data_IF_416255946404
#
_entry.id   IF_416255946404
#
_cell.length_a   1.000
_cell.length_b   1.000
_cell.length_c   1.000
_cell.angle_alpha   90.00
_cell.angle_beta   90.00
_cell.angle_gamma   90.00
#
_symmetry.space_group_name_H-M   'P 1'
#
loop_
_entity.id
_entity.type
_entity.pdbx_description
1 polymer ?
#
# COMPACT_ATOMS: atom_id res chain seq x y z
N UNK A 1 3.82 12.00 -17.00
CA UNK A 1 3.76 10.70 -16.57
C UNK A 1 5.11 9.54 -16.84
N UNK A 2 6.04 10.31 -15.63
CA UNK A 2 6.62 9.77 -15.40
C UNK A 2 7.00 7.79 -15.65
N UNK A 3 7.53 7.21 -15.77
CA UNK A 3 7.75 5.84 -15.95
C UNK A 3 7.63 5.15 -14.38
N UNK A 4 7.96 5.98 -13.12
CA UNK A 4 8.00 6.20 -12.17
C UNK A 4 6.56 5.72 -11.63
N UNK A 5 5.85 7.37 -11.28
CA UNK A 5 4.73 7.34 -11.66
C UNK A 5 3.62 6.10 -11.47
N UNK A 6 3.67 5.73 -13.24
CA UNK A 6 3.03 4.95 -14.06
C UNK A 6 3.21 3.20 -12.70
N UNK A 7 4.59 2.99 -12.10
CA UNK A 7 4.71 1.68 -11.57
C UNK A 7 4.07 2.22 -10.27
N UNK A 8 3.66 3.53 -9.40
CA UNK A 8 3.19 3.64 -8.46
C UNK A 8 1.68 3.36 -8.71
N UNK A 9 1.45 3.66 -9.70
CA UNK A 9 -0.27 3.70 -9.88
C UNK A 9 -0.85 1.98 -10.01
N UNK A 10 0.18 1.27 -10.86
CA UNK A 10 -0.15 0.18 -10.62
C UNK A 10 -0.10 -0.79 -9.45
N UNK A 11 0.71 -0.61 -8.83
CA UNK A 11 0.76 -1.34 -7.36
C UNK A 11 -0.18 -0.58 -6.62
N UNK A 12 -0.48 0.23 -6.63
CA UNK A 12 -1.98 1.08 -5.34
C UNK A 12 -3.13 0.60 -5.73
N UNK A 13 -3.24 0.20 -7.61
CA UNK A 13 -4.27 -0.22 -8.32
C UNK A 13 -4.62 -2.10 -7.82
N UNK A 14 -3.48 -2.07 -8.03
CA UNK A 14 -3.40 -4.00 -7.36
C UNK A 14 -3.68 -3.79 -6.05
N UNK A 15 -3.02 -3.52 -5.12
CA UNK A 15 -3.05 -2.67 -3.53
C UNK A 15 -4.75 -2.68 -3.29
N UNK A 16 -5.58 -1.93 -3.71
CA UNK A 16 -6.78 -1.54 -3.64
C UNK A 16 -7.68 -2.96 -4.16
N UNK A 17 -7.23 -3.34 -5.48
CA UNK A 17 -7.93 -4.54 -5.54
C UNK A 17 -7.74 -5.68 -4.47
N UNK A 18 -6.87 -6.28 -3.77
CA UNK A 18 -6.36 -6.94 -2.73
C UNK A 18 -7.11 -6.70 -1.42
N UNK A 19 -7.15 -5.26 -1.41
CA UNK A 19 -8.14 -4.77 -0.34
C UNK A 19 -9.22 -5.30 -0.52
N UNK A 20 -10.24 -5.57 -1.29
CA UNK A 20 -11.41 -5.39 -1.83
C UNK A 20 -12.02 -6.80 -1.55
N UNK A 21 -10.56 -7.62 -2.18
CA UNK A 21 -11.05 -9.58 -2.49
C UNK A 21 -11.25 -9.80 -0.63
N UNK A 22 -10.12 -9.16 0.07
CA UNK A 22 -9.68 -9.72 1.46
C UNK A 22 -10.30 -9.22 2.31
N UNK A 23 -11.25 -8.01 2.52
CA UNK A 23 -12.00 -7.24 3.52
C UNK A 23 -13.22 -7.06 3.05
N UNK A 24 -13.47 -7.43 1.81
CA UNK A 24 -14.95 -7.46 1.19
C UNK A 24 -15.58 -5.86 1.91
N UNK A 25 -14.29 -5.12 1.36
CA UNK A 25 -14.85 -3.60 1.12
C UNK A 25 -15.13 -2.54 -0.03
N UNK A 26 -15.78 -1.62 -0.27
CA UNK A 26 -16.48 -0.87 -1.00
C UNK A 26 -14.78 -0.38 -1.83
N UNK A 27 -14.90 -0.49 -3.21
CA UNK A 27 -13.76 0.65 -3.60
C UNK A 27 -13.56 1.87 -3.22
N UNK A 28 -14.33 2.51 -2.85
CA UNK A 28 -14.31 3.76 -2.13
C UNK A 28 -13.67 4.06 -0.60
N UNK A 29 -14.32 2.61 0.39
CA UNK A 29 -13.51 2.57 1.62
C UNK A 29 -11.88 1.81 1.41
N UNK A 30 -11.87 1.27 0.52
CA UNK A 30 -10.42 0.46 0.04
C UNK A 30 -9.32 1.64 -0.39
N UNK A 31 -10.13 2.29 -1.59
CA UNK A 31 -9.21 3.58 -1.52
C UNK A 31 -8.77 4.68 -0.57
N UNK A 32 -9.80 4.80 0.20
CA UNK A 32 -9.54 5.82 1.78
C UNK A 32 -8.62 5.22 2.01
N UNK A 33 -8.76 4.00 3.20
CA UNK A 33 -7.47 2.99 3.80
C UNK A 33 -6.50 3.27 2.56
N UNK A 34 -6.43 2.98 1.85
CA UNK A 34 -5.02 2.91 0.74
C UNK A 34 -4.21 4.09 1.18
N UNK A 35 -5.26 5.52 1.05
CA UNK A 35 -4.51 7.25 0.46
C UNK A 35 -4.59 7.11 1.95
N UNK A 36 -4.69 7.28 3.23
CA UNK A 36 -4.55 7.26 4.10
C UNK A 36 -3.59 6.09 5.12
N UNK A 37 -3.06 5.38 4.71
CA UNK A 37 -1.92 4.91 5.03
C UNK A 37 -0.41 5.12 5.12
N UNK A 38 0.57 5.01 6.00
CA UNK A 38 2.22 5.38 5.89
C UNK A 38 2.62 4.58 4.69
N UNK A 39 2.10 3.29 4.49
CA UNK A 39 2.77 2.32 3.41
C UNK A 39 1.99 3.13 1.88
N UNK A 40 1.33 3.91 1.65
CA UNK A 40 1.08 4.62 0.55
C UNK A 40 2.04 5.64 0.10
N UNK A 41 2.06 6.47 1.32
CA UNK A 41 2.83 7.52 1.76
C UNK A 41 4.76 7.79 0.89
N UNK A 42 5.24 6.03 1.81
CA UNK A 42 6.39 5.25 1.19
C UNK A 42 5.79 4.93 -0.44
N UNK A 43 5.14 4.15 -0.47
CA UNK A 43 5.60 3.94 -1.77
C UNK A 43 5.18 5.24 -3.15
N UNK A 44 4.61 6.27 -3.00
CA UNK A 44 4.57 7.70 -3.46
C UNK A 44 6.25 8.35 -3.16
N UNK A 45 7.04 7.95 -2.83
CA UNK A 45 8.21 8.42 -1.83
C UNK A 45 9.78 7.86 -2.70
N UNK A 46 9.61 8.78 -3.85
CA UNK A 46 10.93 8.01 -4.77
C UNK A 46 12.16 7.54 -4.32
N UNK A 47 12.57 8.11 -2.70
CA UNK A 47 13.83 7.95 -2.23
C UNK A 47 13.77 6.70 -1.62
N UNK A 48 12.30 6.11 -1.53
CA UNK A 48 12.65 4.57 -0.63
C UNK A 48 12.55 3.49 -1.53
N UNK A 49 12.53 3.50 -2.97
CA UNK A 49 12.49 2.92 -3.86
C UNK A 49 11.13 1.38 -4.00
N UNK A 50 10.35 1.89 -3.22
CA UNK A 50 9.36 1.08 -2.99
C UNK A 50 8.77 0.47 -3.91
N UNK A 51 8.31 1.70 -5.51
CA UNK A 51 7.38 1.30 -6.45
C UNK A 51 8.40 -0.16 -7.20
N UNK A 52 10.02 -0.39 -7.10
CA UNK A 52 10.31 -1.70 -8.09
C UNK A 52 10.60 -3.11 -7.12
N UNK A 53 9.57 -2.48 -5.86
CA UNK A 53 9.21 -3.86 -4.89
C UNK A 53 7.80 -4.35 -6.14
N UNK A 54 7.59 -5.69 -5.77
CA UNK A 54 5.79 -6.32 -5.92
C UNK A 54 4.76 -5.82 -5.34
N UNK A 55 3.89 -6.03 -6.19
CA UNK A 55 2.39 -5.35 -5.38
C UNK A 55 2.38 -6.51 -3.94
N UNK A 56 2.06 -7.22 -4.19
CA UNK A 56 2.18 -8.44 -3.18
C UNK A 56 2.54 -8.18 -1.85
N UNK A 57 4.32 -7.30 -1.59
CA UNK A 57 5.31 -7.69 -0.73
C UNK A 57 4.46 -6.08 -0.33
N UNK A 58 4.56 -5.20 -0.82
CA UNK A 58 3.82 -3.97 -0.23
C UNK A 58 2.33 -4.01 0.25
N UNK A 59 1.33 -4.80 -0.52
CA UNK A 59 0.25 -5.49 -0.07
C UNK A 59 0.39 -6.58 1.83
N UNK A 60 1.60 -7.08 1.51
CA UNK A 60 1.63 -7.75 2.83
C UNK A 60 2.27 -6.47 4.17
N UNK A 61 2.98 -5.54 3.35
CA UNK A 61 2.92 -4.70 4.62
C UNK A 61 1.91 -3.77 5.25
N UNK A 62 1.29 -3.45 4.08
CA UNK A 62 0.00 -2.98 3.95
C UNK A 62 -1.15 -3.40 5.33
N UNK A 63 -1.02 -5.28 5.22
CA UNK A 63 -1.77 -5.99 5.92
C UNK A 63 -1.40 -6.01 7.47
N UNK A 64 -0.02 -5.71 7.51
CA UNK A 64 0.60 -5.47 8.74
C UNK A 64 0.60 -4.41 9.51
N UNK A 65 0.50 -3.15 8.81
CA UNK A 65 0.02 -1.81 9.14
C UNK A 65 -1.95 -1.85 9.79
N UNK A 66 -2.13 -2.47 8.99
CA UNK A 66 -4.06 -2.74 9.13
C UNK A 66 -4.14 -3.08 10.12
N UNK A 67 -3.24 -4.70 10.66
CA UNK A 67 -3.28 -5.41 11.32
C UNK A 67 -2.89 -4.55 12.84
N UNK A 68 -2.00 -4.43 12.72
CA UNK A 68 -1.29 -3.42 13.90
C UNK A 68 -2.15 -2.33 14.52
N UNK A 69 -2.54 -1.54 13.56
CA UNK A 69 -3.55 -0.18 14.37
C UNK A 69 -2.96 0.50 15.18
N UNK A 70 -1.35 0.21 15.59
CA UNK A 70 -0.60 1.33 16.37
C UNK A 70 0.97 0.33 15.98
N UNK A 71 1.59 1.67 15.86
CA UNK A 71 2.97 1.11 14.94
C UNK A 71 3.76 -0.25 16.26
N UNK A 72 3.23 -1.34 16.07
CA UNK A 72 4.72 -2.17 16.69
C UNK A 72 5.63 -2.10 16.20
N UNK A 73 6.92 -1.15 16.21
CA UNK A 73 7.90 -1.13 16.38
C UNK A 73 8.80 -1.99 16.94
N UNK A 74 8.83 -3.02 15.89
CA UNK A 74 9.84 -4.37 16.39
C UNK A 74 11.07 -3.54 16.56
N UNK A 75 11.18 -2.80 17.81
CA UNK A 75 12.91 -2.93 17.94
C UNK A 75 13.74 -4.20 18.09
N UNK A 76 14.20 -4.32 17.44
CA UNK A 76 15.31 -5.38 17.79
C UNK A 76 15.24 -6.94 17.52
#
# INVERSE_FOLDING_TARGET
>A
MNKKEQLMEYITQDIVAFLIEDYDLSMDEAMHKVYTSEIYGKLTDEETGLYLQGSAYIYDMFKEELSNGQIVQAEY
#
